data_IF_908003371719
#
_entry.id   IF_908003371719
#
_cell.length_a   1.000
_cell.length_b   1.000
_cell.length_c   1.000
_cell.angle_alpha   90.00
_cell.angle_beta   90.00
_cell.angle_gamma   90.00
#
_symmetry.space_group_name_H-M   'P 1'
#
loop_
_entity.id
_entity.type
_entity.pdbx_description
1 polymer ?
#
# COMPACT_ATOMS: atom_id res chain seq x y z
N UNK A 1 -2.27 2.30 -8.35
CA UNK A 1 -1.80 1.55 -7.26
C UNK A 1 -2.88 0.13 -7.34
N UNK A 2 -2.12 -0.51 -6.79
CA UNK A 2 -2.51 -1.86 -5.95
C UNK A 2 -2.37 -2.07 -5.39
N UNK A 3 -3.22 -3.17 -4.23
CA UNK A 3 -3.31 -3.64 -3.12
C UNK A 3 -2.83 -4.86 -3.03
N UNK A 4 -1.63 -5.10 -2.24
CA UNK A 4 -1.66 -6.88 -2.19
C UNK A 4 -1.80 -7.19 -0.95
N UNK A 5 -2.72 -8.01 -1.07
CA UNK A 5 -3.30 -8.57 0.68
C UNK A 5 -3.30 -10.47 0.36
N UNK A 6 -2.70 -11.17 1.45
CA UNK A 6 -3.69 -12.43 1.43
C UNK A 6 -2.22 -13.12 1.17
N UNK A 7 -0.75 -12.67 1.43
CA UNK A 7 0.60 -13.49 1.19
C UNK A 7 1.19 -13.50 2.49
N UNK A 8 1.81 -14.70 2.01
CA UNK A 8 2.72 -15.48 3.54
C UNK A 8 4.07 -15.22 3.35
N UNK A 9 4.77 -14.98 4.35
CA UNK A 9 6.44 -15.62 4.03
C UNK A 9 6.75 -16.24 5.45
N UNK A 10 7.25 -17.07 4.94
CA UNK A 10 7.81 -18.30 6.24
C UNK A 10 6.32 -18.75 7.01
N UNK A 11 5.36 -18.99 6.39
CA UNK A 11 4.26 -19.44 7.17
C UNK A 11 3.72 -18.43 7.60
N UNK A 12 4.08 -16.73 8.02
CA UNK A 12 3.71 -15.70 8.49
C UNK A 12 2.95 -15.35 7.10
N UNK A 13 1.72 -14.26 8.21
CA UNK A 13 0.49 -13.46 7.10
C UNK A 13 1.67 -12.26 6.32
N UNK A 14 1.64 -11.73 5.47
CA UNK A 14 2.54 -10.71 5.52
C UNK A 14 1.14 -9.65 5.65
N UNK A 15 1.63 -8.37 6.22
CA UNK A 15 0.71 -7.34 6.44
C UNK A 15 0.14 -6.81 4.96
N UNK A 16 -1.05 -6.48 4.43
CA UNK A 16 -1.25 -5.82 3.65
C UNK A 16 -0.86 -4.49 2.78
N UNK A 17 -0.28 -4.88 1.60
CA UNK A 17 0.84 -3.49 1.45
C UNK A 17 -0.10 -2.78 0.16
N UNK A 18 0.48 -1.85 -0.41
CA UNK A 18 -0.24 -1.13 -1.62
C UNK A 18 1.56 -0.74 -2.43
N UNK A 19 1.02 -1.53 -3.83
CA UNK A 19 2.56 -1.58 -4.72
C UNK A 19 2.06 0.01 -5.80
N UNK A 20 2.90 0.74 -5.98
CA UNK A 20 2.73 2.36 -6.83
C UNK A 20 3.58 1.86 -7.97
N UNK A 21 3.23 2.40 -9.24
CA UNK A 21 3.86 2.20 -9.98
C UNK A 21 3.50 3.80 -10.38
N UNK A 22 5.09 4.15 -10.60
CA UNK A 22 5.51 5.23 -11.23
C UNK A 22 5.78 5.37 -12.51
N UNK A 23 5.39 6.27 -13.67
CA UNK A 23 6.07 6.28 -14.87
C UNK A 23 7.49 5.61 -15.23
N UNK A 24 8.43 6.52 -14.45
CA UNK A 24 9.66 6.52 -14.71
C UNK A 24 10.53 5.71 -13.51
N UNK A 25 9.81 4.65 -12.80
CA UNK A 25 10.87 4.27 -11.99
C UNK A 25 9.86 3.01 -11.75
N UNK A 26 10.81 1.97 -11.17
CA UNK A 26 10.01 0.62 -10.49
C UNK A 26 9.01 0.49 -9.44
N UNK A 27 8.75 -0.24 -8.83
CA UNK A 27 6.94 -0.57 -8.36
C UNK A 27 7.46 -0.07 -6.86
N UNK A 28 7.03 1.21 -5.94
CA UNK A 28 7.26 1.64 -4.92
C UNK A 28 6.19 0.90 -4.21
N UNK A 29 6.89 0.88 -2.49
CA UNK A 29 6.10 -0.14 -1.42
C UNK A 29 5.43 1.16 -0.49
N UNK A 30 3.90 0.89 -0.48
CA UNK A 30 3.30 1.99 0.36
C UNK A 30 2.59 0.80 1.57
N UNK A 31 3.37 0.96 3.02
CA UNK A 31 2.74 -0.12 3.85
C UNK A 31 1.89 1.04 4.94
N UNK A 32 0.54 0.60 4.96
CA UNK A 32 -0.47 1.61 5.50
C UNK A 32 -0.56 0.82 6.66
N UNK A 33 -0.63 2.29 7.62
CA UNK A 33 -1.15 1.87 9.10
C UNK A 33 -2.82 1.39 9.35
N UNK A 34 -3.08 0.53 10.25
CA UNK A 34 -4.20 0.05 10.25
C UNK A 34 -5.30 1.62 10.43
N UNK A 35 -4.63 2.80 10.88
CA UNK A 35 -5.68 4.04 10.79
C UNK A 35 -5.64 4.55 9.51
N UNK A 36 -4.36 4.39 8.58
CA UNK A 36 -4.30 4.81 7.16
C UNK A 36 -5.88 4.28 6.47
N UNK A 37 -5.57 2.60 7.08
CA UNK A 37 -6.75 1.63 5.99
C UNK A 37 -8.50 2.04 6.15
N UNK A 38 -8.25 2.98 7.46
CA UNK A 38 -10.14 3.23 8.29
C UNK A 38 -9.69 4.37 7.66
N UNK A 39 -9.44 4.91 7.14
CA UNK A 39 -9.33 6.41 6.97
C UNK A 39 -10.58 6.87 5.45
N UNK A 40 -11.43 7.40 5.79
CA UNK A 40 -12.33 7.99 4.55
C UNK A 40 -12.29 9.25 4.29
N UNK A 41 -11.20 9.56 4.67
CA UNK A 41 -11.21 11.42 3.84
C UNK A 41 -9.84 12.01 2.99
N UNK A 42 -9.84 11.01 2.53
CA UNK A 42 -8.37 11.00 1.18
C UNK A 42 -8.39 12.44 0.30
N UNK A 43 -7.63 13.16 0.69
CA UNK A 43 -7.70 14.37 -0.73
C UNK A 43 -6.45 14.25 -1.17
N UNK A 44 -6.43 14.18 -2.73
CA UNK A 44 -5.15 15.11 -3.44
C UNK A 44 -4.64 16.19 -2.69
N UNK A 45 -3.50 16.35 -2.37
CA UNK A 45 -2.92 17.70 -2.31
C UNK A 45 -2.01 17.81 -3.16
N UNK A 46 -2.30 19.04 -4.10
CA UNK A 46 -1.07 19.59 -5.17
C UNK A 46 -0.19 20.21 -4.53
N UNK A 47 1.25 20.42 -4.72
CA UNK A 47 2.50 21.04 -4.64
C UNK A 47 2.58 22.60 -4.91
#
# INVERSE_FOLDING_TARGET
MILVSDEEYDGCPVTPYFLIKTSDEGFSIFLPTVCDLLAEDWRVVKA
#
